data_IF_869964677852
#
_entry.id   IF_869964677852
#
_cell.length_a   1.000
_cell.length_b   1.000
_cell.length_c   1.000
_cell.angle_alpha   90.00
_cell.angle_beta   90.00
_cell.angle_gamma   90.00
#
_symmetry.space_group_name_H-M   'P 1'
#
loop_
_entity.id
_entity.type
_entity.pdbx_description
1 polymer ?
#
# COMPACT_ATOMS: atom_id res chain seq x y z
N UNK A 1 55.82 -58.15 40.85
CA UNK A 1 56.19 -58.50 39.15
C UNK A 1 56.46 -57.07 39.08
N UNK A 2 57.42 -56.47 38.55
CA UNK A 2 58.22 -56.52 37.57
C UNK A 2 58.07 -55.73 36.36
N UNK A 3 58.99 -54.27 36.26
CA UNK A 3 59.38 -53.64 35.81
C UNK A 3 59.26 -53.58 33.85
N UNK A 4 58.90 -53.09 33.34
CA UNK A 4 60.24 -52.64 32.46
C UNK A 4 59.54 -52.24 30.57
N UNK A 5 60.42 -51.83 30.01
CA UNK A 5 60.23 -50.17 29.40
C UNK A 5 60.31 -49.66 28.13
N UNK A 6 60.51 -48.61 27.64
CA UNK A 6 60.90 -48.72 26.29
C UNK A 6 60.52 -48.58 24.79
N UNK A 7 60.93 -47.89 23.81
CA UNK A 7 61.24 -46.75 23.52
C UNK A 7 61.50 -46.41 22.11
N UNK A 8 61.72 -45.06 21.53
CA UNK A 8 62.62 -44.73 20.51
C UNK A 8 62.86 -45.94 19.17
N UNK A 9 62.78 -45.32 17.97
CA UNK A 9 63.22 -44.89 17.37
C UNK A 9 62.97 -44.65 16.10
N UNK A 10 63.67 -43.61 15.17
CA UNK A 10 63.47 -43.82 13.80
C UNK A 10 64.32 -44.20 12.70
N UNK A 11 63.73 -44.21 11.35
CA UNK A 11 64.21 -44.45 10.37
C UNK A 11 65.19 -45.53 9.94
N UNK A 12 65.46 -45.80 8.95
CA UNK A 12 65.52 -45.35 7.47
C UNK A 12 65.35 -46.41 5.99
N UNK A 13 65.21 -45.76 4.78
CA UNK A 13 65.73 -45.55 3.45
C UNK A 13 65.23 -46.80 2.42
N UNK A 14 64.70 -46.16 0.90
CA UNK A 14 65.05 -46.56 -0.34
C UNK A 14 64.19 -47.51 -0.76
N UNK A 15 63.44 -47.17 -1.97
CA UNK A 15 63.85 -47.68 -3.07
C UNK A 15 63.48 -46.46 -4.17
N UNK A 16 63.98 -46.00 -4.61
CA UNK A 16 64.61 -45.98 -6.50
C UNK A 16 63.47 -45.92 -6.94
N UNK A 17 63.19 -45.26 -8.01
CA UNK A 17 63.03 -45.24 -9.50
C UNK A 17 62.79 -43.77 -9.62
N UNK A 18 64.00 -43.54 -10.64
CA UNK A 18 64.05 -42.46 -11.50
C UNK A 18 63.34 -42.22 -12.86
N UNK A 19 62.16 -41.80 -13.35
CA UNK A 19 61.84 -41.14 -14.43
C UNK A 19 61.97 -39.74 -14.86
N UNK A 20 62.82 -39.03 -15.94
CA UNK A 20 62.74 -37.72 -16.03
C UNK A 20 62.22 -37.57 -17.26
N UNK A 21 61.42 -36.17 -16.91
CA UNK A 21 61.28 -35.48 -17.89
C UNK A 21 60.81 -34.26 -17.69
N UNK A 22 61.19 -33.03 -17.45
CA UNK A 22 61.00 -31.86 -17.00
C UNK A 22 60.94 -31.35 -18.49
N UNK A 23 59.80 -30.26 -18.32
CA UNK A 23 59.66 -28.40 -18.69
C UNK A 23 58.66 -27.69 -18.40
N UNK A 24 58.72 -26.78 -17.54
CA UNK A 24 58.23 -25.62 -17.29
C UNK A 24 57.12 -25.21 -16.15
N UNK A 25 57.19 -24.29 -15.81
CA UNK A 25 56.31 -23.34 -14.57
C UNK A 25 55.00 -22.97 -15.24
N UNK A 26 54.02 -22.17 -14.43
CA UNK A 26 53.91 -21.60 -13.11
C UNK A 26 52.17 -22.10 -12.59
N UNK A 27 52.08 -22.42 -11.69
CA UNK A 27 50.26 -22.26 -11.27
C UNK A 27 49.65 -20.89 -11.30
N UNK A 28 48.80 -21.44 -12.53
CA UNK A 28 47.58 -20.17 -12.83
C UNK A 28 46.75 -20.11 -11.11
N UNK A 29 47.17 -18.70 -10.86
CA UNK A 29 46.45 -17.94 -10.38
C UNK A 29 45.30 -18.69 -9.30
N UNK A 30 44.88 -18.61 -8.25
CA UNK A 30 44.54 -18.14 -7.15
C UNK A 30 43.91 -16.69 -7.58
N UNK A 31 42.33 -16.63 -8.16
CA UNK A 31 41.66 -15.57 -8.63
C UNK A 31 41.43 -14.21 -7.25
N UNK A 32 42.39 -13.95 -7.24
CA UNK A 32 42.34 -12.74 -6.50
C UNK A 32 40.82 -12.26 -6.23
N UNK A 33 40.72 -11.84 -5.02
CA UNK A 33 39.01 -11.47 -4.71
C UNK A 33 39.18 -9.72 -4.32
N UNK A 34 40.23 -8.97 -5.71
CA UNK A 34 39.81 -8.26 -6.28
C UNK A 34 38.26 -7.35 -6.32
N UNK A 35 37.45 -6.85 -5.10
CA UNK A 35 37.87 -5.16 -4.74
C UNK A 35 37.18 -5.19 -3.50
N UNK A 36 37.92 -4.82 -2.02
CA UNK A 36 37.27 -4.56 -0.84
C UNK A 36 36.71 -3.47 -1.03
N UNK A 37 35.23 -2.57 -1.95
CA UNK A 37 35.18 -1.52 -2.01
C UNK A 37 33.35 -1.86 -2.35
N UNK A 38 32.60 -2.87 -2.60
CA UNK A 38 31.49 -2.79 -3.36
C UNK A 38 30.14 -2.94 -2.15
N UNK A 39 30.87 -3.14 -1.01
CA UNK A 39 29.80 -3.73 0.22
C UNK A 39 28.93 -2.54 0.49
N UNK A 40 29.57 -1.23 0.89
CA UNK A 40 29.20 0.22 1.09
C UNK A 40 28.15 0.61 0.42
N UNK A 41 29.23 0.55 -0.93
CA UNK A 41 28.13 1.06 -2.06
C UNK A 41 26.83 0.16 -2.34
N UNK A 42 26.71 -1.02 -2.14
CA UNK A 42 25.41 -1.66 -2.54
C UNK A 42 24.70 -1.42 -1.64
N UNK A 43 24.97 -1.46 0.24
CA UNK A 43 24.13 -0.73 1.01
C UNK A 43 23.40 0.29 1.13
N UNK A 44 24.09 1.18 0.68
CA UNK A 44 23.75 2.80 0.38
C UNK A 44 23.10 2.61 -0.68
N UNK A 45 22.75 1.84 -2.02
CA UNK A 45 22.21 1.89 -2.67
C UNK A 45 20.54 1.50 -2.50
N UNK A 46 20.41 0.13 -1.73
CA UNK A 46 19.18 -0.47 -1.19
C UNK A 46 18.81 0.79 -0.41
N UNK A 47 19.22 1.50 0.57
CA UNK A 47 18.95 2.27 1.27
C UNK A 47 18.32 3.33 1.15
N UNK A 48 18.75 3.67 -0.73
CA UNK A 48 17.90 5.20 -0.82
C UNK A 48 16.95 4.95 -1.49
N UNK A 49 16.78 3.30 -2.40
CA UNK A 49 15.91 2.71 -2.87
C UNK A 49 14.55 2.90 -1.98
N UNK A 50 15.07 2.01 -0.68
CA UNK A 50 14.05 2.16 0.53
C UNK A 50 13.14 3.41 1.01
N UNK A 51 14.53 4.61 1.09
CA UNK A 51 13.74 6.09 1.36
C UNK A 51 13.25 6.51 0.28
N UNK A 52 13.51 6.48 -0.98
CA UNK A 52 12.67 6.44 -2.02
C UNK A 52 11.18 5.31 -2.30
N UNK A 53 10.87 4.54 -1.93
CA UNK A 53 9.82 3.85 -1.60
C UNK A 53 8.94 4.61 -0.75
N UNK A 54 9.63 4.64 0.41
CA UNK A 54 8.76 5.06 1.87
C UNK A 54 8.30 6.57 1.48
N UNK A 55 8.73 7.11 0.60
CA UNK A 55 7.86 8.43 0.20
C UNK A 55 7.46 8.36 -0.56
N UNK A 56 7.31 7.85 -1.72
CA UNK A 56 6.04 7.16 -2.55
C UNK A 56 4.94 6.97 -1.85
N UNK A 57 5.08 5.67 -0.93
CA UNK A 57 3.77 5.16 0.18
C UNK A 57 3.19 6.41 0.72
N UNK A 58 4.34 7.17 1.39
CA UNK A 58 3.54 8.45 2.32
C UNK A 58 2.86 9.57 0.92
N UNK A 59 3.29 10.02 -0.15
CA UNK A 59 2.47 10.71 -1.03
C UNK A 59 1.45 9.97 -1.53
N UNK A 60 1.21 8.44 -1.80
CA UNK A 60 0.04 7.89 -2.24
C UNK A 60 -1.09 7.93 -1.22
N UNK A 61 -0.74 8.21 0.28
CA UNK A 61 -1.12 8.26 1.13
C UNK A 61 -1.66 9.58 1.35
N UNK A 62 -1.19 10.92 1.09
CA UNK A 62 -1.57 12.02 0.84
C UNK A 62 -2.57 11.79 -0.64
N UNK A 63 -2.59 11.26 -0.77
CA UNK A 63 -3.39 11.46 -2.63
C UNK A 63 -4.17 10.78 -2.26
N UNK A 64 -4.60 9.55 -1.41
CA UNK A 64 -5.65 8.98 -1.07
C UNK A 64 -6.61 10.02 0.06
N UNK A 65 -5.73 10.93 0.82
CA UNK A 65 -6.67 11.30 1.88
C UNK A 65 -7.11 12.55 1.03
N UNK A 66 -6.37 13.17 -0.05
CA UNK A 66 -7.50 14.42 -0.95
C UNK A 66 -8.10 13.81 -1.63
N UNK A 67 -8.21 12.49 -2.44
CA UNK A 67 -9.41 11.81 -3.08
C UNK A 67 -10.53 11.83 -2.26
N UNK A 68 -10.32 11.21 -1.14
CA UNK A 68 -11.45 11.51 0.24
C UNK A 68 -12.39 12.87 0.11
N UNK A 69 -10.96 13.59 0.33
CA UNK A 69 -12.10 15.02 0.67
C UNK A 69 -12.50 15.20 -0.52
N UNK A 70 -12.26 14.93 -1.89
CA UNK A 70 -13.12 15.32 -3.34
C UNK A 70 -14.52 14.49 -3.32
N UNK A 71 -14.40 13.16 -2.58
CA UNK A 71 -14.93 12.12 -2.54
C UNK A 71 -16.34 12.80 -1.57
N UNK A 72 -15.92 13.43 -0.44
CA UNK A 72 -16.85 14.04 0.59
C UNK A 72 -17.75 15.30 -0.49
N UNK A 73 -16.57 16.09 -0.96
CA UNK A 73 -17.52 17.40 -1.56
C UNK A 73 -18.54 16.84 -2.60
N UNK A 74 -18.38 15.45 -3.23
CA UNK A 74 -19.50 15.42 -3.71
C UNK A 74 -20.87 15.32 -3.11
N UNK A 75 -20.98 15.14 -1.99
CA UNK A 75 -22.18 14.33 -0.75
C UNK A 75 -22.45 16.07 -0.06
N UNK A 76 -21.53 17.21 -0.40
CA UNK A 76 -22.04 18.74 -0.25
C UNK A 76 -22.64 19.48 -1.49
N UNK A 77 -22.19 19.02 -2.61
CA UNK A 77 -23.29 19.97 -3.51
C UNK A 77 -24.15 19.10 -3.98
N UNK A 78 -25.40 20.04 -4.54
CA UNK A 78 -26.81 19.71 -4.44
C UNK A 78 -26.52 19.11 -6.36
N UNK A 79 -26.13 19.47 -6.58
CA UNK A 79 -25.44 19.55 -8.21
C UNK A 79 -24.17 19.49 -8.88
N UNK A 80 -23.71 18.75 -9.73
CA UNK A 80 -22.87 18.27 -10.05
C UNK A 80 -21.84 19.40 -10.76
N UNK A 81 -20.78 19.36 -10.04
CA UNK A 81 -19.41 20.11 -10.80
C UNK A 81 -18.76 20.07 -11.16
N UNK A 82 -18.53 20.71 -12.47
CA UNK A 82 -17.44 20.12 -13.70
C UNK A 82 -16.24 20.31 -13.24
N UNK A 83 -15.96 21.28 -12.46
CA UNK A 83 -13.97 21.13 -11.96
C UNK A 83 -14.06 20.72 -10.77
N UNK A 84 -14.66 20.09 -10.34
CA UNK A 84 -14.80 19.29 -9.11
C UNK A 84 -14.06 17.92 -9.71
N UNK A 85 -15.12 17.22 -10.68
CA UNK A 85 -15.30 16.22 -11.56
C UNK A 85 -13.89 15.77 -11.71
N UNK A 86 -13.42 17.33 -12.68
CA UNK A 86 -12.21 17.68 -13.19
C UNK A 86 -11.07 17.31 -11.89
N UNK A 87 -10.88 17.67 -11.37
CA UNK A 87 -10.09 17.70 -10.08
C UNK A 87 -9.73 15.98 -9.76
N UNK A 88 -11.28 15.59 -9.09
CA UNK A 88 -11.03 14.24 -8.70
C UNK A 88 -10.36 13.31 -10.23
N UNK A 89 -10.75 13.57 -11.55
CA UNK A 89 -10.09 12.48 -12.69
C UNK A 89 -8.44 13.00 -12.26
N UNK A 90 -8.26 14.35 -12.16
CA UNK A 90 -6.68 14.56 -11.76
C UNK A 90 -5.73 13.99 -10.76
N UNK A 91 -6.44 13.83 -9.43
CA UNK A 91 -6.56 13.47 -8.58
C UNK A 91 -6.29 11.83 -8.84
N UNK A 92 -7.05 11.38 -9.09
CA UNK A 92 -7.59 9.94 -9.25
C UNK A 92 -6.25 9.03 -9.79
N UNK A 93 -6.18 9.89 -11.58
CA UNK A 93 -5.26 9.14 -12.41
C UNK A 93 -3.56 9.36 -11.69
N UNK A 94 -3.69 10.48 -11.25
CA UNK A 94 -1.95 10.44 -10.29
C UNK A 94 -2.10 9.33 -9.10
N UNK A 95 -3.07 9.51 -8.13
CA UNK A 95 -3.23 8.19 -7.59
C UNK A 95 -2.96 7.12 -7.81
N UNK A 96 -3.50 6.65 -9.13
CA UNK A 96 -3.35 5.12 -9.92
C UNK A 96 -1.88 5.00 -10.31
N UNK A 97 -1.35 6.20 -10.87
CA UNK A 97 0.10 5.60 -11.10
C UNK A 97 1.07 5.57 -10.38
N UNK A 98 1.00 6.54 -9.11
CA UNK A 98 1.68 6.81 -7.65
C UNK A 98 1.62 5.38 -7.04
N UNK A 99 0.56 4.71 -6.98
CA UNK A 99 0.12 3.29 -7.07
C UNK A 99 0.85 2.35 -6.92
N UNK A 100 0.99 2.18 -8.34
CA UNK A 100 1.71 1.26 -9.28
C UNK A 100 3.20 1.89 -9.39
N UNK A 101 4.06 2.64 -8.70
CA UNK A 101 4.95 2.88 -8.71
C UNK A 101 5.71 2.73 -7.50
N UNK A 102 5.09 2.57 -6.54
CA UNK A 102 5.17 1.89 -5.06
C UNK A 102 5.41 1.00 -5.24
N UNK A 103 4.37 0.21 -5.74
CA UNK A 103 4.48 -1.62 -6.03
C UNK A 103 5.50 -1.98 -6.66
N UNK A 104 6.08 -1.17 -7.82
CA UNK A 104 6.78 -1.75 -8.53
C UNK A 104 8.44 -1.32 -7.67
N UNK A 105 8.70 -0.35 -7.55
CA UNK A 105 9.79 0.05 -6.32
C UNK A 105 9.45 -0.92 -4.66
N UNK A 106 8.62 -0.95 -4.42
CA UNK A 106 8.68 -2.18 -3.35
C UNK A 106 9.02 -3.35 -3.59
N UNK A 107 8.65 -4.15 -4.35
CA UNK A 107 8.79 -5.50 -4.93
C UNK A 107 9.83 -5.24 -5.42
N UNK A 108 10.69 -4.13 -6.20
CA UNK A 108 12.01 -4.58 -6.54
C UNK A 108 13.36 -4.34 -5.15
N UNK A 109 12.85 -4.20 -3.93
CA UNK A 109 13.84 -3.86 -3.15
C UNK A 109 12.93 -5.31 -2.06
N UNK A 110 12.43 -6.24 -2.42
CA UNK A 110 11.90 -7.29 -1.54
C UNK A 110 13.03 -8.15 -1.66
N UNK A 111 13.86 -8.16 -2.63
CA UNK A 111 14.76 -9.38 -2.63
C UNK A 111 14.18 -10.75 -2.99
N UNK A 112 15.10 -11.22 -3.37
CA UNK A 112 14.77 -12.90 -3.34
C UNK A 112 14.51 -13.82 -2.06
N UNK A 113 12.91 -14.38 -2.39
CA UNK A 113 12.40 -14.87 -1.23
C UNK A 113 13.17 -15.68 0.21
N UNK A 114 14.13 -16.04 -0.24
CA UNK A 114 15.21 -16.47 1.14
C UNK A 114 16.13 -15.75 1.79
N UNK A 115 16.11 -14.40 1.24
CA UNK A 115 16.58 -13.84 1.92
C UNK A 115 16.07 -13.21 3.59
N UNK A 116 17.21 -12.66 4.56
CA UNK A 116 16.56 -11.52 5.75
C UNK A 116 15.92 -10.39 4.93
N UNK A 117 14.66 -10.44 5.20
CA UNK A 117 13.88 -9.27 4.48
C UNK A 117 14.23 -8.26 5.73
N UNK A 118 14.36 -6.90 5.76
CA UNK A 118 14.59 -5.62 5.84
C UNK A 118 12.73 -5.21 6.60
N UNK A 119 13.01 -4.82 8.35
CA UNK A 119 11.65 -4.89 8.65
C UNK A 119 11.11 -3.56 8.26
N UNK A 120 11.32 -3.19 7.62
CA UNK A 120 10.80 -1.47 7.19
C UNK A 120 10.21 -2.11 5.83
N UNK A 121 10.39 -2.93 5.16
CA UNK A 121 9.85 -3.57 3.84
C UNK A 121 8.54 -3.96 4.21
N UNK A 122 8.41 -4.71 5.61
CA UNK A 122 7.06 -5.38 5.80
C UNK A 122 6.20 -4.24 6.06
N UNK A 123 6.95 -3.05 6.87
CA UNK A 123 5.92 -1.85 7.08
C UNK A 123 5.62 -1.34 6.02
N UNK A 124 6.20 -1.38 4.80
CA UNK A 124 5.83 -0.61 3.54
C UNK A 124 4.93 -1.25 2.80
N UNK A 125 4.92 -3.09 2.80
CA UNK A 125 3.92 -3.78 2.25
C UNK A 125 2.82 -3.70 3.25
N UNK A 126 2.51 -3.30 4.20
CA UNK A 126 1.25 -3.02 4.87
C UNK A 126 0.65 -2.15 5.31
N UNK A 127 1.49 -0.31 4.35
CA UNK A 127 0.95 0.59 4.83
C UNK A 127 0.67 0.56 2.92
N UNK A 128 0.85 0.31 1.91
CA UNK A 128 0.73 0.24 1.06
C UNK A 128 -0.63 -0.59 0.60
N UNK A 129 -0.80 -1.82 1.03
CA UNK A 129 -2.32 -2.51 1.66
C UNK A 129 -3.16 -1.45 2.00
N UNK A 130 -2.94 -0.94 2.98
CA UNK A 130 -3.78 -0.10 3.31
C UNK A 130 -4.15 0.87 2.62
N UNK A 131 -3.67 1.67 2.27
CA UNK A 131 -3.93 2.50 1.70
C UNK A 131 -4.34 2.38 -0.26
N UNK A 132 -3.92 1.14 -0.80
CA UNK A 132 -5.01 0.86 -1.43
C UNK A 132 -6.74 0.12 -1.47
N UNK A 133 -6.73 -0.63 -0.25
CA UNK A 133 -7.84 -0.99 0.04
C UNK A 133 -8.75 0.52 0.63
N UNK A 134 -7.91 1.59 1.49
CA UNK A 134 -8.90 2.70 1.52
C UNK A 134 -9.41 3.49 0.30
N UNK A 135 -8.48 3.73 -1.21
CA UNK A 135 -8.23 4.05 -2.18
C UNK A 135 -9.35 3.09 -3.15
N UNK A 136 -9.61 2.12 -2.95
CA UNK A 136 -10.50 1.54 -3.92
C UNK A 136 -12.08 1.55 -3.22
N UNK A 137 -11.94 1.35 -1.77
CA UNK A 137 -12.98 1.80 -1.26
C UNK A 137 -13.42 3.78 -1.54
N UNK A 138 -12.44 4.22 -1.47
CA UNK A 138 -13.30 5.49 -1.92
C UNK A 138 -13.70 5.74 -3.29
N UNK A 139 -13.14 5.04 -4.33
CA UNK A 139 -13.39 5.04 -5.57
C UNK A 139 -15.28 4.55 -5.53
N UNK A 140 -14.94 3.07 -4.66
CA UNK A 140 -16.36 2.87 -4.95
C UNK A 140 -17.46 3.44 -4.72
N UNK A 141 -17.23 4.31 -3.40
CA UNK A 141 -17.84 5.41 -2.94
C UNK A 141 -17.99 6.67 -3.86
N UNK A 142 -17.24 6.81 -4.74
CA UNK A 142 -17.51 7.83 -5.79
C UNK A 142 -18.31 7.51 -7.20
N UNK A 143 -18.22 6.32 -7.25
CA UNK A 143 -19.08 5.72 -8.18
C UNK A 143 -20.45 5.28 -7.96
N UNK A 144 -20.82 5.38 -6.67
CA UNK A 144 -22.53 5.52 -6.07
C UNK A 144 -22.79 6.85 -6.00
N UNK A 145 -22.12 7.38 -5.09
CA UNK A 145 -22.24 9.44 -4.96
C UNK A 145 -22.67 9.85 -5.95
N UNK A 146 -21.67 9.70 -7.44
CA UNK A 146 -22.28 10.12 -8.89
C UNK A 146 -23.41 9.35 -9.49
N UNK A 147 -23.31 8.45 -9.19
CA UNK A 147 -24.51 7.18 -9.95
C UNK A 147 -25.70 8.37 -8.99
N UNK A 148 -25.80 8.42 -7.67
CA UNK A 148 -26.63 8.84 -7.37
C UNK A 148 -27.81 10.24 -7.81
N UNK A 149 -26.43 11.11 -8.25
CA UNK A 149 -26.64 12.69 -8.76
C UNK A 149 -27.50 12.60 -10.41
N UNK A 150 -27.04 11.10 -10.98
CA UNK A 150 -27.65 10.65 -12.08
C UNK A 150 -29.51 10.52 -11.95
N UNK A 151 -29.46 9.94 -11.01
CA UNK A 151 -30.97 9.62 -11.01
C UNK A 151 -31.47 10.80 -10.29
N UNK A 152 -31.21 11.54 -9.47
CA UNK A 152 -32.10 12.77 -8.59
C UNK A 152 -32.58 13.46 -9.65
N UNK A 153 -31.74 13.77 -11.60
CA UNK A 153 -32.54 14.02 -12.29
C UNK A 153 -33.49 13.79 -13.21
N UNK A 154 -33.45 12.47 -13.09
CA UNK A 154 -34.45 11.70 -14.18
C UNK A 154 -35.95 12.14 -13.37
N UNK A 155 -35.78 12.50 -11.81
CA UNK A 155 -37.10 12.60 -11.15
C UNK A 155 -38.03 13.94 -11.00
N UNK A 156 -37.07 14.98 -11.88
CA UNK A 156 -38.12 16.25 -11.80
C UNK A 156 -38.72 16.52 -12.77
N UNK A 157 -39.07 15.42 -13.75
CA UNK A 157 -39.89 16.44 -14.99
C UNK A 157 -41.27 16.83 -14.42
N UNK A 158 -40.98 18.13 -15.03
CA UNK A 158 -42.58 18.75 -14.91
C UNK A 158 -43.59 18.31 -15.69
N UNK A 159 -44.18 17.28 -15.74
CA UNK A 159 -45.44 16.85 -16.37
C UNK A 159 -45.08 16.11 -17.41
N UNK A 160 -46.31 14.59 -17.40
CA UNK A 160 -46.30 13.28 -17.83
C UNK A 160 -47.07 12.27 -17.19
N UNK A 161 -48.41 12.36 -16.38
CA UNK A 161 -49.30 11.73 -16.19
C UNK A 161 -49.28 10.03 -15.80
N UNK A 162 -49.74 9.90 -14.49
CA UNK A 162 -50.09 9.04 -14.00
C UNK A 162 -51.61 9.35 -12.95
N UNK A 163 -52.75 8.72 -13.70
CA UNK A 163 -54.21 8.91 -12.90
C UNK A 163 -53.77 8.29 -11.31
N UNK A 164 -54.39 9.04 -10.54
CA UNK A 164 -54.49 8.33 -9.46
C UNK A 164 -55.41 9.78 -8.19
N UNK A 165 -56.78 9.09 -8.92
CA UNK A 165 -57.62 9.68 -8.09
C UNK A 165 -57.45 10.60 -6.54
N UNK A 166 -58.84 11.98 -7.25
CA UNK A 166 -59.74 12.28 -6.09
C UNK A 166 -59.63 12.42 -4.48
N UNK A 167 -58.88 14.26 -4.30
CA UNK A 167 -59.15 14.22 -3.25
C UNK A 167 -59.09 16.11 -3.05
N UNK A 168 -59.99 16.14 -2.80
CA UNK A 168 -60.51 17.76 -2.94
C UNK A 168 -60.25 18.30 -1.66
N UNK A 169 -59.54 19.60 -0.98
CA UNK A 169 -59.86 20.86 -0.64
C UNK A 169 -58.54 21.85 -0.43
N UNK A 170 -58.98 23.09 -1.29
CA UNK A 170 -58.40 24.37 -1.02
C UNK A 170 -57.17 24.78 -1.25
N UNK A 171 -56.57 25.67 -1.79
CA UNK A 171 -56.59 27.25 -1.76
C UNK A 171 -55.05 27.82 -0.51
N UNK A 172 -54.54 27.76 -0.78
CA UNK A 172 -53.32 29.14 -0.25
C UNK A 172 -52.16 29.71 -1.29
N UNK A 173 -52.22 30.52 -1.47
CA UNK A 173 -51.75 31.56 -2.51
C UNK A 173 -50.20 31.83 -2.41
N UNK A 174 -49.40 32.13 -3.04
CA UNK A 174 -48.68 33.35 -3.79
C UNK A 174 -46.92 32.70 -3.81
N UNK A 175 -46.84 33.00 -5.12
CA UNK A 175 -44.54 32.67 -5.99
C UNK A 175 -44.37 33.83 -5.05
N UNK A 176 -43.09 33.84 -4.97
CA UNK A 176 -42.23 34.25 -6.57
C UNK A 176 -41.08 33.26 -6.99
N UNK A 177 -41.49 32.59 -8.27
CA UNK A 177 -40.66 32.26 -8.90
C UNK A 177 -39.49 32.94 -9.92
N UNK A 178 -38.33 32.90 -9.54
CA UNK A 178 -37.74 33.41 -10.52
C UNK A 178 -36.09 32.87 -9.99
N UNK A 179 -35.94 31.51 -10.49
CA UNK A 179 -34.51 31.26 -10.82
C UNK A 179 -34.18 30.77 -12.13
N UNK A 180 -33.73 31.66 -12.88
CA UNK A 180 -33.13 31.85 -14.51
C UNK A 180 -32.04 31.23 -14.33
N UNK A 181 -32.89 29.77 -14.65
CA UNK A 181 -31.89 28.44 -15.15
C UNK A 181 -31.94 27.68 -16.68
N UNK A 182 -31.83 29.23 -17.33
CA UNK A 182 -31.77 28.73 -18.91
C UNK A 182 -30.73 27.66 -18.78
N UNK A 183 -31.06 26.45 -18.69
CA UNK A 183 -30.14 25.22 -19.62
C UNK A 183 -30.84 24.72 -20.52
N UNK A 184 -30.58 24.57 -21.42
CA UNK A 184 -31.20 24.07 -22.63
C UNK A 184 -31.23 22.53 -22.49
N UNK A 185 -32.44 21.49 -23.37
CA UNK A 185 -32.12 20.53 -23.20
C UNK A 185 -30.87 19.83 -23.66
N UNK A 186 -30.25 20.65 -24.55
CA UNK A 186 -28.98 19.69 -25.09
C UNK A 186 -27.81 19.77 -23.95
N UNK A 187 -27.70 20.55 -23.37
CA UNK A 187 -26.84 20.56 -22.10
C UNK A 187 -27.09 19.97 -20.76
N UNK A 188 -28.21 19.98 -20.89
CA UNK A 188 -28.73 18.37 -19.66
C UNK A 188 -28.15 16.71 -20.23
N UNK A 189 -28.19 16.76 -21.43
CA UNK A 189 -28.00 15.60 -21.87
C UNK A 189 -26.71 15.49 -21.70
N UNK A 190 -25.97 16.22 -22.57
CA UNK A 190 -24.42 16.35 -22.90
C UNK A 190 -23.88 16.32 -21.00
N UNK A 191 -24.24 16.85 -19.98
CA UNK A 191 -23.69 16.97 -18.80
C UNK A 191 -23.73 15.42 -18.25
N UNK A 192 -24.99 14.28 -18.52
CA UNK A 192 -25.65 13.63 -17.91
C UNK A 192 -23.94 12.46 -18.77
N UNK A 193 -24.24 12.23 -19.96
CA UNK A 193 -23.22 11.62 -20.71
C UNK A 193 -21.57 11.69 -20.38
N UNK A 194 -21.28 12.87 -19.67
CA UNK A 194 -20.01 12.97 -19.24
C UNK A 194 -19.70 12.23 -17.82
N UNK A 195 -21.38 12.54 -17.52
CA UNK A 195 -20.70 11.93 -15.61
C UNK A 195 -20.93 10.56 -16.09
N UNK A 196 -21.79 9.63 -16.76
CA UNK A 196 -21.47 8.34 -17.01
C UNK A 196 -20.12 7.93 -17.44
N UNK A 197 -19.37 8.44 -18.06
CA UNK A 197 -17.55 8.94 -18.44
C UNK A 197 -17.20 8.25 -17.32
N UNK A 198 -17.30 9.43 -16.63
CA UNK A 198 -16.70 9.24 -15.55
C UNK A 198 -16.79 8.37 -14.42
N UNK A 199 -17.94 7.92 -14.66
CA UNK A 199 -18.05 6.85 -13.62
C UNK A 199 -17.85 5.33 -14.23
N UNK A 200 -17.78 5.22 -15.53
CA UNK A 200 -16.92 3.93 -16.32
C UNK A 200 -15.42 4.16 -15.77
N UNK A 201 -14.43 5.10 -15.96
CA UNK A 201 -13.94 5.36 -16.09
C UNK A 201 -13.37 5.27 -14.70
N UNK A 202 -13.65 5.53 -13.50
CA UNK A 202 -13.31 5.48 -11.91
C UNK A 202 -13.48 3.66 -11.59
N UNK A 203 -14.35 2.99 -12.24
CA UNK A 203 -14.83 1.72 -12.16
C UNK A 203 -13.55 0.74 -12.68
N UNK A 204 -13.06 1.15 -13.84
CA UNK A 204 -11.78 0.95 -14.66
C UNK A 204 -10.77 0.60 -13.64
N UNK A 205 -10.45 2.30 -13.33
CA UNK A 205 -9.16 2.17 -12.47
C UNK A 205 -9.56 1.36 -11.33
N UNK A 206 -10.87 1.49 -10.48
CA UNK A 206 -10.82 0.43 -9.67
C UNK A 206 -10.92 -1.12 -9.81
N UNK A 207 -11.16 -1.36 -10.91
CA UNK A 207 -10.45 -2.61 -10.84
C UNK A 207 -9.14 -3.24 -10.98
N UNK A 208 -8.17 -2.22 -11.87
CA UNK A 208 -6.94 -2.20 -11.75
C UNK A 208 -6.23 -2.07 -10.79
N UNK A 209 -6.60 -1.03 -9.88
CA UNK A 209 -6.47 -0.99 -7.74
C UNK A 209 -6.77 -2.02 -7.33
N UNK A 210 -7.56 -3.03 -7.60
CA UNK A 210 -7.69 -4.21 -6.68
C UNK A 210 -7.35 -5.60 -7.55
N UNK A 211 -7.02 -5.62 -8.74
CA UNK A 211 -5.92 -6.51 -9.52
C UNK A 211 -4.26 -6.01 -8.98
N UNK A 212 -3.73 -4.79 -8.57
CA UNK A 212 -2.81 -4.04 -7.95
C UNK A 212 -3.03 -5.02 -6.22
N UNK A 213 -3.86 -4.79 -5.70
CA UNK A 213 -3.82 -5.35 -4.30
C UNK A 213 -4.01 -6.52 -4.49
N UNK A 214 -4.46 -7.81 -5.24
CA UNK A 214 -4.21 -9.27 -5.09
C UNK A 214 -2.74 -9.27 -5.54
N UNK A 215 -1.92 -8.32 -6.46
CA UNK A 215 -0.70 -8.82 -6.64
C UNK A 215 0.17 -8.19 -5.95
N UNK A 216 0.23 -7.05 -4.62
CA UNK A 216 0.64 -6.97 -3.54
C UNK A 216 0.86 -8.14 -2.58
N UNK A 217 -0.28 -8.66 -2.52
CA UNK A 217 -0.93 -9.68 -1.40
C UNK A 217 0.43 -10.78 -1.71
N UNK A 218 0.27 -11.23 -3.26
CA UNK A 218 1.07 -12.36 -3.53
C UNK A 218 2.24 -12.12 -3.39
N UNK A 219 3.25 -10.84 -3.45
CA UNK A 219 4.34 -10.18 -3.84
C UNK A 219 4.95 -9.81 -2.17
N UNK A 220 3.64 -10.22 -1.20
CA UNK A 220 4.13 -9.94 -0.12
C UNK A 220 5.05 -11.23 0.98
N UNK A 221 5.95 -10.30 1.45
CA UNK A 221 7.11 -11.17 3.10
C UNK A 221 6.59 -12.37 3.23
N UNK A 222 7.14 -13.04 3.26
CA UNK A 222 6.30 -14.48 3.89
C UNK A 222 6.31 -14.47 5.34
N UNK A 223 6.94 -13.53 6.28
CA UNK A 223 6.75 -13.10 7.57
C UNK A 223 5.51 -12.59 7.82
N UNK A 224 4.76 -12.08 6.66
CA UNK A 224 3.08 -11.72 6.64
C UNK A 224 2.14 -12.64 6.32
N UNK A 225 2.69 -13.31 4.68
CA UNK A 225 1.94 -14.00 4.47
C UNK A 225 1.18 -15.33 5.17
N UNK A 226 2.43 -15.70 6.17
CA UNK A 226 1.83 -16.67 7.08
C UNK A 226 0.90 -16.15 8.66
N UNK A 227 1.01 -14.78 8.48
CA UNK A 227 0.09 -14.53 9.28
C UNK A 227 -1.68 -14.68 8.74
N UNK A 228 -1.97 -15.40 8.89
CA UNK A 228 -3.28 -15.52 8.64
C UNK A 228 -4.50 -15.10 9.43
N UNK A 229 -5.60 -14.49 9.19
CA UNK A 229 -6.56 -13.90 10.07
C UNK A 229 -6.71 -14.00 11.68
N UNK A 230 -6.79 -15.24 11.52
CA UNK A 230 -6.79 -15.60 13.16
C UNK A 230 -5.33 -15.00 14.42
N UNK A 231 -4.71 -14.43 13.72
CA UNK A 231 -3.77 -13.29 14.79
C UNK A 231 -3.68 -11.83 14.83
N UNK A 232 -4.63 -11.37 14.09
CA UNK A 232 -4.88 -10.19 13.69
C UNK A 232 -6.28 -10.22 15.48
N UNK A 233 -6.85 -10.91 15.82
CA UNK A 233 -7.79 -11.13 16.53
C UNK A 233 -6.65 -11.41 17.89
N UNK A 234 -5.70 -12.25 17.96
CA UNK A 234 -4.70 -12.71 19.07
C UNK A 234 -3.73 -11.71 19.36
N UNK A 235 -4.42 -10.33 19.42
CA UNK A 235 -3.39 -8.99 19.95
C UNK A 235 -3.63 -9.78 21.62
N UNK A 236 -2.43 -10.88 21.75
CA UNK A 236 -1.74 -10.84 23.22
C UNK A 236 -0.68 -9.80 23.38
N UNK A 237 -0.65 -8.85 24.16
CA UNK A 237 0.11 -7.61 24.42
C UNK A 237 1.26 -8.02 24.55
N UNK A 238 2.17 -7.85 23.78
CA UNK A 238 3.90 -7.88 24.15
C UNK A 238 3.97 -6.97 24.87
N UNK A 239 4.40 -7.22 26.33
CA UNK A 239 4.53 -6.40 27.03
C UNK A 239 5.49 -5.85 26.93
N UNK A 240 4.89 -4.41 26.74
CA UNK A 240 6.31 -3.05 26.23
C UNK A 240 5.89 -2.73 27.91
N UNK A 241 6.84 -3.50 28.62
CA UNK A 241 7.48 -3.23 30.35
C UNK A 241 8.72 -1.99 30.09
N UNK A 242 8.05 -0.69 29.76
CA UNK A 242 9.04 0.03 29.87
C UNK A 242 9.28 0.46 31.58
N UNK A 243 9.99 -0.80 31.87
CA UNK A 243 10.66 -0.25 33.28
C UNK A 243 10.65 1.36 33.05
N UNK A 244 9.79 1.49 34.35
CA UNK A 244 10.08 2.87 35.22
C UNK A 244 10.72 2.57 36.66
N UNK A 245 12.06 3.15 36.32
CA UNK A 245 12.49 2.88 38.12
C UNK A 245 11.84 4.06 39.14
N UNK A 246 10.82 2.86 39.86
CA UNK A 246 9.96 2.93 40.93
C UNK A 246 10.45 3.49 41.96
N UNK A 247 11.46 4.83 42.17
CA UNK A 247 11.91 5.29 43.31
C UNK A 247 11.28 4.77 44.54
N UNK A 248 11.19 4.12 45.81
CA UNK A 248 10.33 3.98 46.47
C UNK A 248 10.19 4.63 47.75
N UNK A 249 9.23 5.43 47.74
CA UNK A 249 8.36 5.89 49.11
C UNK A 249 7.82 5.05 50.20
N UNK A 250 8.00 5.11 51.31
CA UNK A 250 7.46 3.77 52.42
C UNK A 250 5.88 4.56 52.50
N UNK A 251 5.42 3.19 53.06
CA UNK A 251 3.77 3.15 53.27
C UNK A 251 4.18 4.24 54.79
N UNK A 252 3.53 5.19 54.90
CA UNK A 252 2.82 5.22 56.27
C UNK A 252 1.03 5.65 56.26
N UNK A 253 0.34 4.88 56.75
CA UNK A 253 -1.34 5.04 56.79
C UNK A 253 -1.79 3.87 58.00
N UNK A 254 -0.76 4.29 59.17
CA UNK A 254 -1.81 3.61 59.97
C UNK A 254 -3.38 4.74 60.69
N UNK A 255 -4.50 4.69 60.27
CA UNK A 255 -5.46 5.11 61.07
C UNK A 255 -6.35 3.77 61.49
N UNK A 256 -6.25 4.48 63.37
CA UNK A 256 -7.21 3.35 63.96
C UNK A 256 -8.83 3.90 63.88
N UNK A 257 -9.56 3.10 63.69
CA UNK A 257 -10.81 2.69 64.81
C UNK A 257 -11.46 1.58 65.01
#
# INVERSE_FOLDING_TARGET
MSSAPNGRKKRPSRSTRSSIFQISKPPLQSRDWERRGSGSESAHKTQRALDDCKMLVQEFNTQVALYRELVISIGDVSVSCPSLRAEMHKTRTKGCEMARQAHQKLAAISGPEGGEIHPEICRLYIQLQCCLEMYTTEMLKSICLLGSLQFHRKGKEPGGGTKSLDCKIEECAETPALEDSSSSPVDIQQHSWQVSTDIENTERDMREMKNLLSKLRETMPLPLKNQDDSSLLNLTPYPLVRRRKRRFFGLCCLVSS
#
